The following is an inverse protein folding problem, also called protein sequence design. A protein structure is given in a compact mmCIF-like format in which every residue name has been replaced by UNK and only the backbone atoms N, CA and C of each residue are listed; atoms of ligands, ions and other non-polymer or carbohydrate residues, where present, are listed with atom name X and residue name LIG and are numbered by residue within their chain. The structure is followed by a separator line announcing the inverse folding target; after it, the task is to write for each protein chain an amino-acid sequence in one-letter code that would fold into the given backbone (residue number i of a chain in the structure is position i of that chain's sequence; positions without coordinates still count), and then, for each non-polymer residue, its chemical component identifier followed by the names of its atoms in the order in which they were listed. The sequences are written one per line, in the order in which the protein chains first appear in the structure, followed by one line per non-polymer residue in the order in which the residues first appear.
data_IF_104030405759
#
_entry.id   IF_104030405759
#
_cell.length_a   1.000
_cell.length_b   1.000
_cell.length_c   1.000
_cell.angle_alpha   90.00
_cell.angle_beta   90.00
_cell.angle_gamma   90.00
#
_symmetry.space_group_name_H-M   'P 1'
#
loop_
_entity.id
_entity.type
_entity.pdbx_description
1 polymer ?
#
# COMPACT_ATOMS: atom_id res chain seq x y z
N UNK A 1 -2.42 16.46 1.35
CA UNK A 1 -2.43 15.57 -0.09
C UNK A 1 -3.46 16.34 -1.04
N UNK A 2 -3.25 17.02 -1.93
CA UNK A 2 -4.50 17.16 -2.64
C UNK A 2 -5.06 16.35 -3.73
N UNK A 3 -4.03 15.44 -4.29
CA UNK A 3 -4.92 14.39 -5.38
C UNK A 3 -5.76 13.41 -4.46
N UNK A 4 -5.46 12.90 -3.14
CA UNK A 4 -6.21 11.94 -2.47
C UNK A 4 -7.07 12.46 -1.15
N UNK A 5 -7.10 13.81 -1.17
CA UNK A 5 -7.86 14.39 -0.18
C UNK A 5 -9.24 13.98 0.48
N UNK A 6 -9.59 13.38 1.15
CA UNK A 6 -11.09 12.59 1.82
C UNK A 6 -11.10 11.42 0.80
N UNK A 7 -10.30 10.72 0.17
CA UNK A 7 -10.04 9.32 -0.80
C UNK A 7 -10.86 8.08 0.57
N UNK A 8 -11.54 7.37 0.41
CA UNK A 8 -11.14 6.25 1.53
C UNK A 8 -10.95 4.96 1.59
N UNK A 9 -9.94 4.88 0.15
CA UNK A 9 -9.29 3.87 -0.65
C UNK A 9 -8.30 4.47 -1.26
N UNK A 10 -6.89 4.40 -1.13
CA UNK A 10 -5.57 4.92 -2.07
C UNK A 10 -5.18 3.10 -2.88
N UNK A 11 -4.83 3.22 -3.90
CA UNK A 11 -4.08 2.33 -4.49
C UNK A 11 -2.81 3.12 -4.59
N UNK A 12 -1.34 2.79 -4.00
CA UNK A 12 -0.13 2.96 -4.11
C UNK A 12 0.96 2.26 -5.07
N UNK A 13 1.82 2.58 -5.34
CA UNK A 13 3.63 2.05 -5.75
C UNK A 13 4.01 1.81 -4.32
N UNK A 14 4.57 0.48 -4.11
CA UNK A 14 5.14 0.31 -3.06
C UNK A 14 6.46 -0.87 -3.41
N UNK A 15 7.37 -0.38 -4.74
CA UNK A 15 7.85 -0.70 -5.24
C UNK A 15 9.40 -1.77 -4.50
N UNK A 16 9.78 -0.37 -3.47
CA UNK A 16 11.31 -0.45 -2.63
C UNK A 16 10.66 -0.39 -1.02
N UNK A 17 11.58 -1.20 -0.77
CA UNK A 17 12.10 -1.33 1.03
C UNK A 17 12.90 -0.04 0.92
N UNK A 18 13.03 0.32 2.09
CA UNK A 18 13.70 1.69 2.32
C UNK A 18 15.05 1.38 2.01
N UNK A 19 15.35 0.28 2.69
CA UNK A 19 17.20 0.15 1.97
C UNK A 19 17.18 -0.05 0.72
N UNK A 20 16.34 -0.36 -0.88
CA UNK A 20 16.07 -0.65 -2.09
C UNK A 20 16.23 0.90 -2.39
N UNK A 21 15.09 1.85 -2.09
CA UNK A 21 15.08 3.14 -2.37
C UNK A 21 16.62 3.95 -1.91
N UNK A 22 17.31 3.75 -0.91
CA UNK A 22 18.96 4.35 -0.42
C UNK A 22 19.64 4.12 -1.63
N UNK A 23 20.02 2.82 -2.36
CA UNK A 23 20.31 2.76 -3.69
C UNK A 23 19.92 2.67 -4.77
N UNK A 24 18.70 3.11 -5.01
CA UNK A 24 18.22 3.29 -6.80
C UNK A 24 17.15 4.34 -6.48
N UNK A 25 17.26 6.04 -5.33
CA UNK A 25 16.31 6.79 -5.44
C UNK A 25 15.48 7.78 -6.40
N UNK A 26 16.09 7.27 -8.09
CA UNK A 26 16.02 7.56 -8.96
C UNK A 26 15.16 7.38 -9.91
N UNK A 27 14.99 5.91 -9.61
CA UNK A 27 13.79 5.36 -10.50
C UNK A 27 12.51 5.70 -10.27
N UNK A 28 11.99 6.45 -9.57
CA UNK A 28 10.71 7.00 -9.83
C UNK A 28 9.68 5.81 -9.59
N UNK A 29 10.16 5.19 -8.25
CA UNK A 29 9.88 4.26 -7.24
C UNK A 29 9.47 4.93 -6.14
N UNK A 30 8.06 4.37 -4.98
CA UNK A 30 8.04 4.61 -3.83
C UNK A 30 8.30 3.55 -2.84
N UNK A 31 7.94 3.91 -1.61
CA UNK A 31 8.19 2.92 -0.75
C UNK A 31 6.92 2.66 0.39
N UNK A 32 6.53 1.75 1.09
CA UNK A 32 5.58 1.85 1.70
C UNK A 32 5.23 2.46 2.85
N UNK A 33 6.37 3.22 3.31
CA UNK A 33 5.79 3.99 4.21
C UNK A 33 5.65 5.33 4.17
N UNK A 34 6.15 6.35 2.47
CA UNK A 34 5.32 6.83 1.61
C UNK A 34 4.30 6.73 1.50
N UNK A 35 3.42 5.79 1.32
CA UNK A 35 1.89 5.01 0.63
C UNK A 35 1.42 5.60 2.35
N UNK A 36 1.97 4.90 3.71
CA UNK A 36 1.20 5.41 4.59
C UNK A 36 0.99 6.53 4.96
N UNK A 37 1.88 7.39 4.29
CA UNK A 37 2.19 8.90 4.79
C UNK A 37 1.41 9.86 4.24
N UNK A 38 1.27 9.14 2.87
CA UNK A 38 -0.09 9.53 2.07
C UNK A 38 -1.56 9.81 2.36
N UNK A 39 -1.62 7.81 2.93
CA UNK A 39 -2.85 7.58 3.34
C UNK A 39 -3.09 8.62 4.95
N UNK A 40 -1.96 8.57 5.48
CA UNK A 40 -2.54 9.98 6.90
C UNK A 40 -2.83 11.37 6.47
N UNK A 41 -2.06 11.45 5.29
CA UNK A 41 -2.29 12.77 4.98
C UNK A 41 -3.35 13.40 4.39
N UNK A 42 -4.14 11.97 3.78
CA UNK A 42 -5.27 12.16 2.59
C UNK A 42 -6.22 12.34 3.55
N UNK A 43 -6.50 11.63 4.99
CA UNK A 43 -7.46 11.09 6.04
C UNK A 43 -8.16 9.74 5.20
N UNK A 44 -6.97 9.13 4.27
CA UNK A 44 -7.96 7.21 3.79
C UNK A 44 -7.73 6.71 4.82
N UNK A 45 -9.00 5.35 5.10
CA UNK A 45 -9.33 4.39 5.66
C UNK A 45 -8.45 3.11 5.13
N UNK A 46 -8.47 2.87 3.69
CA UNK A 46 -7.51 1.87 3.35
C UNK A 46 -6.20 2.33 2.37
N UNK A 47 -5.41 1.66 2.15
CA UNK A 47 -4.03 1.26 1.34
C UNK A 47 -3.90 -0.06 1.18
N UNK A 48 -3.91 0.12 -0.48
CA UNK A 48 -3.87 -0.85 -1.17
C UNK A 48 -2.15 -1.03 -2.18
N UNK A 49 -1.25 -1.88 -1.57
CA UNK A 49 0.09 -2.11 -1.79
C UNK A 49 0.24 -2.88 -3.10
N UNK A 50 0.32 -1.92 -4.62
CA UNK A 50 0.44 -2.05 -5.60
C UNK A 50 1.85 -2.29 -6.31
N UNK A 51 2.07 -2.64 -7.34
CA UNK A 51 3.48 -2.36 -8.09
C UNK A 51 4.86 -3.06 -7.45
N UNK A 52 4.86 -4.12 -6.51
CA UNK A 52 5.84 -4.52 -5.95
C UNK A 52 6.68 -4.71 -7.03
N UNK A 53 8.26 -5.11 -6.44
CA UNK A 53 9.49 -5.44 -7.27
C UNK A 53 8.75 -6.52 -7.97
N UNK A 54 9.42 -7.04 -9.36
CA UNK A 54 9.67 -8.34 -9.65
C UNK A 54 10.30 -9.14 -9.41
N UNK A 55 11.83 -8.57 -8.90
CA UNK A 55 12.37 -9.66 -8.15
C UNK A 55 12.10 -10.22 -7.21
N UNK A 56 11.16 -10.19 -6.36
CA UNK A 56 10.96 -10.46 -5.13
C UNK A 56 9.89 -11.32 -5.31
N UNK A 57 10.39 -12.28 -4.84
CA UNK A 57 9.77 -13.93 -3.93
C UNK A 57 8.17 -13.98 -3.25
N UNK A 58 7.91 -14.72 -3.12
CA UNK A 58 6.65 -15.10 -2.36
C UNK A 58 7.06 -15.04 -1.00
N UNK A 59 8.00 -15.60 -0.56
CA UNK A 59 7.95 -15.09 0.90
C UNK A 59 8.42 -14.38 1.37
N UNK A 60 9.12 -13.30 0.49
CA UNK A 60 9.85 -12.14 0.61
C UNK A 60 8.85 -11.00 1.04
N UNK A 61 7.99 -11.42 0.31
CA UNK A 61 6.33 -10.70 -0.55
C UNK A 61 5.54 -10.55 0.79
N UNK A 62 5.54 -12.11 1.51
CA UNK A 62 4.88 -12.49 2.70
C UNK A 62 5.22 -12.03 4.03
N UNK A 63 6.30 -11.71 4.30
CA UNK A 63 7.17 -10.78 5.52
C UNK A 63 6.57 -9.40 5.66
N UNK A 64 7.10 -8.81 4.36
CA UNK A 64 6.53 -7.13 4.10
C UNK A 64 5.32 -7.22 4.21
N UNK A 65 4.48 -7.80 3.51
CA UNK A 65 3.19 -7.94 4.24
C UNK A 65 2.09 -7.71 5.27
N UNK A 66 3.32 -8.73 6.28
CA UNK A 66 2.82 -8.47 7.93
C UNK A 66 3.40 -7.57 7.85
N UNK A 67 4.84 -7.09 7.79
CA UNK A 67 5.36 -6.23 8.41
C UNK A 67 4.34 -4.63 8.17
N UNK A 68 3.85 -4.69 6.57
CA UNK A 68 2.74 -3.51 6.47
C UNK A 68 1.75 -3.26 7.05
N UNK A 69 1.05 -5.10 7.33
CA UNK A 69 0.04 -4.70 8.24
C UNK A 69 -0.18 -4.46 9.43
N UNK A 70 0.69 -4.29 10.34
CA UNK A 70 1.82 -3.73 11.37
C UNK A 70 1.52 -2.38 11.75
N UNK A 71 2.24 -1.93 10.83
CA UNK A 71 2.81 -0.74 10.99
C UNK A 71 1.45 0.29 10.17
N UNK A 72 0.10 -0.12 9.50
CA UNK A 72 -1.27 0.04 9.18
C UNK A 72 -1.66 0.26 10.44
N UNK A 73 -1.65 -0.79 11.06
CA UNK A 73 -2.60 -1.30 12.36
C UNK A 73 -2.40 -0.14 13.29
N UNK A 74 -1.06 -0.41 13.60
CA UNK A 74 -0.66 1.26 14.72
C UNK A 74 -1.04 2.65 14.41
N UNK A 75 -1.40 2.86 13.23
CA UNK A 75 -1.81 4.16 12.44
C UNK A 75 -3.28 4.19 12.15
N UNK A 76 -3.94 3.06 12.82
CA UNK A 76 -5.22 3.21 12.09
C UNK A 76 -5.86 2.76 10.65
N UNK A 77 -4.74 2.11 10.06
CA UNK A 77 -5.22 2.37 8.39
C UNK A 77 -4.54 0.93 8.26
N UNK A 78 -6.06 0.60 7.61
CA UNK A 78 -6.27 -1.15 7.22
C UNK A 78 -5.50 -1.00 5.57
N UNK A 79 -4.43 -1.73 5.82
CA UNK A 79 -3.45 -2.35 4.90
C UNK A 79 -3.70 -3.39 3.94
N UNK A 80 -3.70 -3.50 2.26
CA UNK A 80 -4.58 -4.77 1.52
C UNK A 80 -3.47 -4.80 0.86
N UNK A 81 -3.17 -5.80 0.61
CA UNK A 81 -2.05 -6.54 -0.68
C UNK A 81 -2.77 -6.86 -1.57
N UNK A 82 -2.46 -6.00 -2.82
CA UNK A 82 -3.14 -6.42 -4.47
C UNK A 82 -2.29 -7.53 -4.99
N UNK A 83 -3.22 -8.90 -6.07
CA UNK A 83 -2.22 -9.59 -5.83
C UNK A 83 -3.77 -9.87 -7.56
N UNK A 84 -3.39 -10.23 -8.59
CA UNK A 84 -3.58 -10.26 -10.11
C UNK A 84 -4.78 -11.11 -9.62
N UNK A 85 -5.88 -10.84 -11.08
CA UNK A 85 -7.27 -11.50 -10.56
C UNK A 85 -7.98 -11.13 -9.19
N UNK A 86 -7.33 -10.50 -8.37
CA UNK A 86 -8.44 -10.04 -7.21
C UNK A 86 -8.93 -8.56 -7.22
N UNK A 87 -10.44 -8.82 -7.54
CA UNK A 87 -11.67 -7.66 -7.33
C UNK A 87 -12.13 -7.52 -6.08
N UNK A 88 -12.27 -6.10 -5.70
CA UNK A 88 -12.92 -5.31 -3.98
C UNK A 88 -14.17 -4.54 -4.92
N UNK A 89 -14.96 -4.52 -4.09
CA UNK A 89 -16.22 -3.51 -4.53
C UNK A 89 -15.98 -2.53 -2.92
N UNK A 90 -15.75 -0.79 -3.35
CA UNK A 90 -16.09 0.18 -2.71
C UNK A 90 -17.72 1.02 -2.72
N UNK A 91 -17.87 1.00 -1.81
CA UNK A 91 -19.42 1.22 -1.75
C UNK A 91 -19.11 2.58 -0.28
N UNK A 92 -20.79 3.37 -0.27
CA UNK A 92 -20.65 3.87 1.02
C UNK A 92 -20.66 3.18 2.06
N UNK A 93 -19.72 3.53 2.84
CA UNK A 93 -19.66 2.82 4.15
C UNK A 93 -18.61 1.61 4.68
N UNK A 94 -18.34 1.52 3.34
CA UNK A 94 -16.97 0.10 3.18
C UNK A 94 -16.48 -0.44 1.98
N UNK A 95 -15.50 -1.11 2.48
CA UNK A 95 -14.70 -1.63 1.27
C UNK A 95 -14.80 -3.40 1.52
N UNK A 96 -14.72 -4.13 0.30
CA UNK A 96 -15.20 -5.50 0.60
C UNK A 96 -14.60 -6.14 -0.31
N UNK A 97 -14.05 -7.32 -0.20
CA UNK A 97 -13.07 -8.05 -1.61
C UNK A 97 -14.50 -9.13 -2.23
N UNK A 98 -13.81 -9.65 -3.27
CA UNK A 98 -14.95 -10.21 -4.57
C UNK A 98 -14.48 -10.97 -4.33
N UNK A 99 -15.85 -12.43 -4.58
CA UNK A 99 -14.97 -13.80 -5.13
C UNK A 99 -14.75 -14.29 -6.24
#
# INVERSE_FOLDING_TARGET
MRLAEGADLVIYDTFFTPKEYTERPHWGHSTLEDGLEICRLAGADHLFMFHHNPERGDEELALLYEEARRMGECRGLNVHVACEGQTWKLERGGLTACE
#
